data_IF_883037464171
#
_entry.id   IF_883037464171
#
_cell.length_a   1.000
_cell.length_b   1.000
_cell.length_c   1.000
_cell.angle_alpha   90.00
_cell.angle_beta   90.00
_cell.angle_gamma   90.00
#
_symmetry.space_group_name_H-M   'P 1'
#
loop_
_entity.id
_entity.type
_entity.pdbx_description
1 polymer ?
#
# COMPACT_ATOMS: atom_id res chain seq x y z
N UNK A 1 10.22 9.19 24.28
CA UNK A 1 9.44 8.84 23.04
C UNK A 1 9.86 7.50 22.37
N UNK A 2 8.85 6.40 21.93
CA UNK A 2 8.97 5.76 21.25
C UNK A 2 9.77 6.20 19.95
N UNK A 3 10.63 6.16 19.41
CA UNK A 3 11.53 6.74 18.17
C UNK A 3 10.79 5.17 17.08
N UNK A 4 9.23 4.73 16.43
CA UNK A 4 8.80 4.12 15.47
C UNK A 4 7.64 3.50 16.06
N UNK A 5 6.57 3.56 15.23
CA UNK A 5 5.55 3.06 15.95
C UNK A 5 4.41 3.20 14.76
N UNK A 6 3.73 2.65 14.14
CA UNK A 6 2.43 2.64 13.18
C UNK A 6 2.23 4.31 13.25
N UNK A 7 2.11 4.10 11.94
CA UNK A 7 1.80 5.44 11.27
C UNK A 7 0.36 5.45 10.54
N UNK A 8 -0.65 4.66 10.90
CA UNK A 8 -1.86 4.74 10.35
C UNK A 8 -2.76 5.87 11.15
N UNK A 9 -2.49 6.44 12.61
CA UNK A 9 -2.93 7.29 12.91
C UNK A 9 -2.47 8.35 12.12
N UNK A 10 -1.56 8.69 11.31
CA UNK A 10 -1.53 10.03 10.20
C UNK A 10 -2.54 10.12 9.23
N UNK A 11 -2.84 9.25 8.46
CA UNK A 11 -3.52 8.62 7.37
C UNK A 11 -4.86 9.17 7.71
N UNK A 12 -4.94 10.45 6.46
CA UNK A 12 -6.60 11.01 6.12
C UNK A 12 -7.15 10.37 5.46
N UNK A 13 -8.16 9.23 6.13
CA UNK A 13 -8.61 8.37 5.43
C UNK A 13 -10.06 8.95 4.68
N UNK A 14 -10.37 10.59 4.69
CA UNK A 14 -11.35 11.11 4.11
C UNK A 14 -10.55 11.23 3.02
N UNK A 15 -9.32 11.45 2.59
CA UNK A 15 -8.29 11.46 1.06
C UNK A 15 -7.96 9.47 0.57
N UNK A 16 -8.81 8.79 1.48
CA UNK A 16 -8.10 7.71 0.98
C UNK A 16 -8.87 7.36 -0.30
N UNK A 17 -8.07 6.96 -1.25
CA UNK A 17 -8.54 7.07 -2.64
C UNK A 17 -7.69 5.71 -3.11
N UNK A 18 -8.71 4.58 -3.80
CA UNK A 18 -8.25 3.33 -4.00
C UNK A 18 -8.91 2.78 -5.75
N UNK A 19 -7.80 2.62 -7.06
CA UNK A 19 -8.47 2.34 -8.12
C UNK A 19 -8.89 0.93 -8.11
N UNK A 20 -9.71 0.38 -8.84
CA UNK A 20 -10.09 -0.64 -9.19
C UNK A 20 -10.50 -1.64 -7.68
N UNK A 21 -10.65 -0.85 -6.92
CA UNK A 21 -11.13 -2.04 -5.21
C UNK A 21 -12.50 -2.35 -5.42
N UNK A 22 -12.56 -3.70 -5.27
CA UNK A 22 -14.21 -3.88 -4.86
C UNK A 22 -14.88 -3.33 -3.80
N UNK A 23 -15.82 -3.04 -4.03
CA UNK A 23 -17.05 -1.68 -3.64
C UNK A 23 -17.05 -2.52 -2.17
N UNK A 24 -17.33 -4.31 -1.97
CA UNK A 24 -17.75 -4.96 -0.89
C UNK A 24 -16.20 -4.94 -0.01
N UNK A 25 -14.77 -4.94 -0.70
CA UNK A 25 -13.54 -5.43 -0.01
C UNK A 25 -12.96 -3.66 -0.32
N UNK A 26 -13.40 -2.19 0.51
CA UNK A 26 -12.81 -1.26 -0.01
C UNK A 26 -11.37 -1.22 0.83
N UNK A 27 -10.69 0.24 0.17
CA UNK A 27 -9.47 0.04 0.93
C UNK A 27 -8.61 0.73 2.45
N UNK A 28 -10.12 1.01 3.10
CA UNK A 28 -10.42 1.76 3.96
C UNK A 28 -10.30 -0.03 5.62
N UNK A 29 -10.62 -1.29 4.43
CA UNK A 29 -10.15 -2.39 5.50
C UNK A 29 -9.39 -2.78 5.92
N UNK A 30 -8.00 -2.56 4.83
CA UNK A 30 -6.67 -2.40 4.79
C UNK A 30 -6.07 -1.85 6.06
N UNK A 31 -6.81 -1.18 6.90
CA UNK A 31 -6.15 -0.06 7.65
C UNK A 31 -7.16 -0.73 9.23
N UNK A 32 -8.51 -1.09 9.35
CA UNK A 32 -8.91 -1.31 10.44
C UNK A 32 -8.47 -2.14 11.08
N UNK A 33 -7.52 -3.06 11.02
CA UNK A 33 -6.80 -3.90 11.49
C UNK A 33 -8.04 -5.22 12.45
N UNK A 34 -9.39 -5.84 11.95
CA UNK A 34 -9.91 -6.84 11.90
C UNK A 34 -9.70 -7.81 11.00
N UNK A 35 -10.32 -8.79 10.58
CA UNK A 35 -9.98 -9.81 9.32
C UNK A 35 -10.72 -9.04 8.25
N UNK A 36 -10.98 -7.47 8.15
CA UNK A 36 -11.03 -7.81 6.91
C UNK A 36 -9.82 -7.37 5.78
N UNK A 37 -10.72 -7.13 4.78
CA UNK A 37 -8.91 -7.29 3.65
C UNK A 37 -9.48 -6.04 2.50
N UNK A 38 -8.91 -5.83 1.61
CA UNK A 38 -9.23 -4.78 0.59
C UNK A 38 -8.66 -6.03 -0.89
N UNK A 39 -9.85 -5.44 -1.69
CA UNK A 39 -9.75 -6.64 -2.51
C UNK A 39 -9.86 -6.15 -4.32
N UNK A 40 -9.24 -6.56 -5.22
CA UNK A 40 -9.58 -5.91 -6.31
C UNK A 40 -10.74 -6.25 -6.91
N UNK A 41 -11.56 -5.63 -8.00
CA UNK A 41 -12.76 -5.76 -8.89
C UNK A 41 -12.49 -6.92 -9.88
N UNK A 42 -13.08 -8.04 -9.27
CA UNK A 42 -13.19 -9.47 -10.25
C UNK A 42 -13.13 -9.48 -11.32
N UNK A 43 -14.22 -8.14 -12.13
CA UNK A 43 -14.82 -7.95 -13.31
C UNK A 43 -13.30 -7.74 -14.36
N UNK A 44 -12.65 -6.73 -13.65
CA UNK A 44 -11.87 -6.00 -14.51
C UNK A 44 -10.41 -6.89 -14.81
N UNK A 45 -9.53 -6.57 -13.46
CA UNK A 45 -8.16 -7.00 -13.53
C UNK A 45 -7.81 -7.59 -11.89
N UNK A 46 -6.15 -8.29 -11.89
CA UNK A 46 -5.89 -8.16 -10.48
C UNK A 46 -5.66 -6.40 -10.21
N UNK A 47 -4.92 -5.57 -10.87
CA UNK A 47 -4.57 -4.90 -10.49
C UNK A 47 -4.75 -3.41 -9.54
N UNK A 48 -3.91 -3.51 -8.61
CA UNK A 48 -4.70 -2.11 -7.53
C UNK A 48 -3.37 -1.06 -7.49
N UNK A 49 -4.38 0.72 -7.25
CA UNK A 49 -3.76 1.68 -6.96
C UNK A 49 -4.08 2.18 -5.80
N UNK A 50 -3.55 1.81 -4.34
CA UNK A 50 -3.96 2.93 -3.59
C UNK A 50 -3.12 4.08 -3.33
N UNK A 51 -4.30 5.40 -3.26
CA UNK A 51 -3.37 6.75 -2.92
C UNK A 51 -3.97 7.17 -1.54
N UNK A 52 -2.70 6.63 -0.73
CA UNK A 52 -2.75 7.02 0.76
C UNK A 52 -2.25 8.46 1.48
N UNK A 53 -3.00 9.98 1.93
CA UNK A 53 -2.71 11.14 1.99
C UNK A 53 -2.48 11.13 3.79
N UNK A 54 -1.25 11.99 4.08
CA UNK A 54 -0.84 11.92 5.29
C UNK A 54 -1.63 13.52 5.81
N UNK A 55 -2.31 13.27 6.99
CA UNK A 55 -2.60 15.11 7.33
C UNK A 55 -1.52 15.40 7.82
N UNK A 56 0.04 15.09 8.00
CA UNK A 56 0.97 15.86 8.53
C UNK A 56 2.16 14.99 7.65
N UNK A 57 3.36 15.88 7.52
CA UNK A 57 4.53 15.30 6.53
C UNK A 57 4.90 14.10 7.56
N UNK A 58 4.96 13.00 7.20
CA UNK A 58 5.83 11.25 7.70
C UNK A 58 7.33 11.47 7.44
N UNK A 59 8.09 10.32 8.34
CA UNK A 59 9.18 9.65 7.77
C UNK A 59 8.78 8.54 7.41
N UNK A 60 8.72 7.76 6.22
CA UNK A 60 8.66 6.42 6.44
C UNK A 60 9.72 5.54 6.62
N UNK A 61 9.50 4.88 7.34
CA UNK A 61 11.20 3.48 7.57
C UNK A 61 10.68 1.94 7.25
N UNK A 62 9.59 1.65 7.03
CA UNK A 62 8.73 0.54 6.67
C UNK A 62 7.36 0.51 6.44
N UNK A 63 7.05 -0.53 5.51
CA UNK A 63 5.30 -0.58 5.03
C UNK A 63 5.33 -2.49 5.42
N UNK A 64 4.11 -1.77 6.00
CA UNK A 64 3.95 -4.17 6.48
C UNK A 64 2.43 -4.14 5.54
N UNK A 65 2.85 -5.25 4.52
CA UNK A 65 1.25 -5.52 3.40
C UNK A 65 0.98 -6.86 4.61
N UNK A 66 -0.04 -7.16 4.98
CA UNK A 66 -0.37 -8.94 4.92
C UNK A 66 -1.92 -9.17 3.99
N UNK A 67 -1.57 -10.35 3.28
CA UNK A 67 -2.49 -11.32 2.55
C UNK A 67 -3.94 -11.20 3.19
N UNK A 68 -4.54 -11.23 2.24
CA UNK A 68 -6.41 -11.74 2.55
C UNK A 68 -5.89 -13.18 2.79
N UNK A 69 -7.52 -13.47 3.66
CA UNK A 69 -7.47 -15.29 4.01
C UNK A 69 -6.94 -16.05 2.89
N UNK A 70 -7.18 -15.93 1.83
CA UNK A 70 -6.83 -16.66 0.47
C UNK A 70 -5.45 -16.12 0.29
N UNK A 71 -4.62 -16.89 0.56
CA UNK A 71 -2.98 -16.59 -0.03
C UNK A 71 -2.68 -16.93 -1.51
N UNK A 72 -3.55 -17.10 -2.54
CA UNK A 72 -3.34 -17.33 -3.96
C UNK A 72 -3.31 -15.75 -4.34
N UNK A 73 -4.27 -15.02 -3.52
CA UNK A 73 -4.40 -13.56 -3.81
C UNK A 73 -3.42 -12.67 -3.61
N UNK A 74 -2.23 -12.75 -2.97
CA UNK A 74 -1.23 -12.14 -2.17
C UNK A 74 -0.61 -11.42 -2.99
N UNK A 75 -0.35 -10.44 -2.92
CA UNK A 75 0.54 -9.86 -3.85
C UNK A 75 1.65 -10.54 -4.32
N UNK A 76 2.43 -9.96 -5.51
CA UNK A 76 3.49 -10.71 -5.79
C UNK A 76 4.91 -9.59 -5.58
N UNK A 77 4.50 -8.60 -6.21
CA UNK A 77 5.46 -6.96 -6.04
C UNK A 77 4.64 -5.89 -5.86
N UNK A 78 5.08 -4.87 -5.26
CA UNK A 78 4.78 -3.71 -5.36
C UNK A 78 5.87 -2.37 -5.76
N UNK A 79 4.87 -1.26 -5.97
CA UNK A 79 5.92 -0.37 -6.61
C UNK A 79 5.67 0.98 -5.88
N UNK A 80 6.10 1.83 -4.96
CA UNK A 80 5.75 2.84 -4.19
C UNK A 80 6.78 3.89 -4.66
N UNK A 81 5.58 4.84 -4.87
CA UNK A 81 5.48 5.99 -5.34
C UNK A 81 5.62 7.89 -4.24
N UNK A 82 6.25 7.90 -3.89
CA UNK A 82 6.02 9.39 -3.14
C UNK A 82 6.01 10.48 -3.85
N UNK A 83 4.99 11.19 -3.61
CA UNK A 83 4.67 12.98 -4.31
C UNK A 83 4.39 13.01 -5.67
N UNK A 84 3.03 11.60 -5.79
CA UNK A 84 2.74 11.33 -7.52
C UNK A 84 1.16 11.07 -7.16
N UNK A 85 0.92 12.44 -6.92
CA UNK A 85 -0.68 12.20 -6.30
C UNK A 85 -1.90 11.81 -6.98
N UNK A 86 -1.67 12.10 -8.65
CA UNK A 86 -2.04 11.94 -9.56
C UNK A 86 -2.10 10.72 -10.39
N UNK A 87 -1.31 10.08 -9.94
CA UNK A 87 -0.92 8.68 -10.69
C UNK A 87 -1.70 7.75 -10.85
N UNK A 88 -1.66 7.53 -12.39
CA UNK A 88 -3.09 6.19 -12.36
C UNK A 88 -2.32 4.73 -13.03
N UNK A 89 -3.00 3.76 -13.27
CA UNK A 89 -2.38 2.63 -13.85
C UNK A 89 -1.34 2.84 -15.13
N UNK A 90 -1.49 3.31 -16.33
CA UNK A 90 -0.27 3.69 -16.92
C UNK A 90 0.77 3.87 -16.46
N UNK A 91 0.78 5.66 -15.79
CA UNK A 91 2.04 6.38 -14.65
C UNK A 91 2.14 5.22 -14.41
N UNK A 92 1.84 3.97 -13.16
CA UNK A 92 2.35 3.59 -12.68
C UNK A 92 2.94 2.21 -12.93
N UNK A 93 2.41 1.84 -14.21
CA UNK A 93 3.14 0.57 -15.14
C UNK A 93 4.34 1.21 -15.89
N UNK A 94 5.08 2.51 -16.22
CA UNK A 94 5.41 3.06 -16.72
C UNK A 94 6.72 3.97 -16.61
N UNK A 95 6.41 4.52 -15.47
CA UNK A 95 7.46 5.53 -14.82
C UNK A 95 8.05 4.93 -13.33
N UNK A 96 9.43 4.89 -13.12
CA UNK A 96 10.20 4.46 -12.32
C UNK A 96 9.84 4.83 -10.76
N UNK A 97 9.47 3.47 -9.92
CA UNK A 97 8.89 3.94 -8.91
C UNK A 97 10.28 4.56 -7.58
N UNK A 98 9.37 5.26 -6.95
CA UNK A 98 10.36 5.78 -5.72
C UNK A 98 11.22 4.50 -4.83
N UNK A 99 10.47 3.70 -4.89
CA UNK A 99 11.09 2.06 -4.34
C UNK A 99 10.16 1.37 -5.04
N UNK A 100 10.48 -0.29 -5.38
CA UNK A 100 10.05 -1.13 -5.71
C UNK A 100 10.10 -2.33 -5.02
N UNK A 101 9.31 -3.62 -4.58
CA UNK A 101 9.63 -4.33 -3.55
C UNK A 101 9.26 -5.47 -4.69
N UNK A 102 9.78 -6.76 -4.10
CA UNK A 102 9.29 -7.79 -4.10
C UNK A 102 8.63 -8.85 -3.27
N UNK A 103 7.28 -9.26 -2.90
CA UNK A 103 7.02 -9.73 -1.71
C UNK A 103 7.35 -11.25 -1.79
N UNK A 104 8.27 -12.06 -0.80
CA UNK A 104 8.15 -13.18 -0.17
C UNK A 104 7.04 -13.72 0.35
N UNK A 105 6.08 -14.67 -0.25
CA UNK A 105 5.21 -15.22 0.91
C UNK A 105 5.58 -15.20 2.48
N UNK A 106 6.51 -15.50 2.82
CA UNK A 106 6.44 -15.52 4.43
C UNK A 106 6.40 -14.09 4.91
N UNK A 107 6.49 -13.07 3.96
CA UNK A 107 6.50 -11.84 4.18
C UNK A 107 5.59 -10.99 4.26
N UNK A 108 4.60 -11.46 4.01
CA UNK A 108 2.99 -10.97 3.59
C UNK A 108 1.73 -12.36 4.32
N UNK A 109 2.21 -12.93 5.24
CA UNK A 109 1.51 -14.01 5.99
C UNK A 109 1.12 -13.37 6.64
N UNK A 110 -0.04 -13.38 7.79
CA UNK A 110 -0.83 -12.80 8.74
C UNK A 110 0.20 -12.29 9.70
N UNK A 111 1.64 -13.19 9.76
CA UNK A 111 2.44 -12.89 10.99
C UNK A 111 3.55 -12.16 10.25
N UNK A 112 3.43 -11.42 9.22
CA UNK A 112 4.48 -11.24 7.91
C UNK A 112 5.76 -10.19 8.69
N UNK A 113 6.35 -9.64 7.92
CA UNK A 113 7.51 -9.19 8.38
C UNK A 113 7.47 -7.40 8.02
N UNK A 114 7.98 -6.22 8.65
CA UNK A 114 7.73 -5.17 8.20
C UNK A 114 9.04 -5.42 6.97
N UNK A 115 8.20 -4.85 5.75
CA UNK A 115 9.31 -4.42 4.74
C UNK A 115 10.30 -3.15 4.75
N UNK A 116 11.26 -3.05 4.37
CA UNK A 116 12.10 -1.79 4.89
C UNK A 116 12.37 -0.91 3.68
N UNK A 117 11.73 0.08 4.02
CA UNK A 117 11.67 1.52 2.95
C UNK A 117 13.03 1.86 3.10
N UNK A 118 13.63 2.50 1.74
CA UNK A 118 14.62 3.21 1.65
C UNK A 118 14.67 4.45 2.57
N UNK A 119 14.78 4.74 3.84
CA UNK A 119 14.56 5.91 4.99
C UNK A 119 14.93 6.95 4.24
N UNK A 120 16.02 7.62 3.69
CA UNK A 120 16.37 8.37 2.53
C UNK A 120 15.95 8.98 1.63
N UNK A 121 15.05 8.39 1.46
CA UNK A 121 14.18 9.06 -0.10
C UNK A 121 12.96 9.27 0.63
N UNK A 122 12.59 8.24 1.69
CA UNK A 122 11.16 8.48 2.31
C UNK A 122 11.25 9.86 3.72
N UNK A 123 11.96 10.91 3.84
CA UNK A 123 12.15 11.74 4.70
C UNK A 123 10.88 12.72 5.24
N UNK A 124 10.16 13.02 4.19
CA UNK A 124 9.16 13.99 4.78
C UNK A 124 7.87 13.57 3.18
N UNK A 125 7.18 12.65 3.42
CA UNK A 125 6.07 11.96 2.89
C UNK A 125 4.56 12.31 3.35
N UNK A 126 4.05 12.91 2.42
CA UNK A 126 2.72 13.73 2.45
C UNK A 126 1.67 12.46 1.27
N UNK A 127 2.08 12.07 0.86
CA UNK A 127 1.35 10.90 -0.01
C UNK A 127 2.46 10.18 -0.39
N UNK A 128 1.34 8.72 -0.36
CA UNK A 128 1.86 7.73 -0.98
C UNK A 128 1.17 7.14 -1.97
N UNK A 129 1.90 6.30 -3.50
CA UNK A 129 0.48 5.65 -4.36
C UNK A 129 1.15 4.43 -4.13
N UNK A 130 0.57 3.34 -3.73
CA UNK A 130 1.14 1.81 -3.61
C UNK A 130 0.66 1.47 -4.51
N UNK A 131 1.40 0.99 -5.65
CA UNK A 131 0.95 -0.01 -6.97
C UNK A 131 0.67 -1.49 -6.62
N UNK A 132 0.22 -2.28 -7.12
CA UNK A 132 -0.11 -3.56 -7.21
C UNK A 132 -0.51 -4.42 -8.54
N UNK A 133 0.71 -4.54 -9.30
CA UNK A 133 0.79 -4.87 -10.52
C UNK A 133 0.01 -6.04 -10.32
N UNK A 134 0.33 -7.28 -9.95
CA UNK A 134 0.03 -8.48 -9.66
C UNK A 134 -0.07 -9.25 -8.47
N UNK A 135 -1.21 -10.46 -8.46
CA UNK A 135 -1.63 -10.87 -7.16
C UNK A 135 -1.53 -12.48 -8.11
#
# INVERSE_FOLDING_TARGET
AKLGGPLDEFIDMSLLECLNQDEAYPATNAFSGDDAYLASDKGVDSELLVKVQFRQPIKLSGIKILAGPEDATAPQSIKVFQGKDHIGFAEAGDEEPTQELVLEPESVQRDGVMLPMRFVKFQCVRSLQIYFPDS
#
